data_IF_460832316114
#
_entry.id   IF_460832316114
#
_cell.length_a   1.000
_cell.length_b   1.000
_cell.length_c   1.000
_cell.angle_alpha   90.00
_cell.angle_beta   90.00
_cell.angle_gamma   90.00
#
_symmetry.space_group_name_H-M   'P 1'
#
loop_
_entity.id
_entity.type
_entity.pdbx_description
1 polymer ?
#
# COMPACT_ATOMS: atom_id res chain seq x y z
N UNK A 1 -5.86 22.85 -12.91
CA UNK A 1 -5.81 22.14 -11.31
C UNK A 1 -3.96 21.68 -11.52
N UNK A 2 -3.15 21.88 -11.11
CA UNK A 2 -1.97 21.29 -10.54
C UNK A 2 -1.91 19.88 -10.46
N UNK A 3 -0.79 18.96 -11.24
CA UNK A 3 -0.76 17.63 -10.43
C UNK A 3 0.43 17.61 -9.04
N UNK A 4 0.38 16.88 -7.91
CA UNK A 4 0.59 17.67 -6.36
C UNK A 4 1.95 16.94 -6.75
N UNK A 5 2.98 17.68 -6.00
CA UNK A 5 4.32 17.68 -6.20
C UNK A 5 4.87 16.23 -5.41
N UNK A 6 3.75 15.85 -3.80
CA UNK A 6 4.15 14.44 -3.74
C UNK A 6 3.02 13.39 -3.79
N UNK A 7 3.10 12.29 -3.60
CA UNK A 7 1.96 11.55 -3.57
C UNK A 7 2.26 10.92 -2.00
N UNK A 8 1.33 10.79 -1.30
CA UNK A 8 1.01 10.12 0.51
C UNK A 8 0.27 8.62 0.53
N UNK A 9 0.88 7.48 0.33
CA UNK A 9 0.19 6.53 0.11
C UNK A 9 0.20 6.12 1.64
N UNK A 10 -0.82 5.72 2.20
CA UNK A 10 -1.04 5.43 3.93
C UNK A 10 -2.00 4.21 4.02
N UNK A 11 -1.48 2.96 4.67
CA UNK A 11 -1.81 2.03 4.90
C UNK A 11 -2.24 1.52 7.14
N UNK A 12 -3.49 1.00 6.46
CA UNK A 12 -3.96 0.92 8.38
C UNK A 12 -5.08 -0.29 7.97
N UNK A 13 -5.19 -1.00 9.27
CA UNK A 13 -5.77 -2.21 9.46
C UNK A 13 -6.31 -1.78 10.72
N UNK A 14 -6.47 -2.53 11.66
CA UNK A 14 -7.25 -2.48 12.70
C UNK A 14 -6.61 -1.17 13.70
N UNK A 15 -7.09 -0.58 14.10
CA UNK A 15 -7.42 0.49 14.86
C UNK A 15 -6.96 1.51 13.71
N UNK A 16 -6.70 1.58 12.75
CA UNK A 16 -6.45 2.28 11.37
C UNK A 16 -7.43 3.25 11.37
N UNK A 17 -8.73 3.72 11.64
CA UNK A 17 -9.84 5.22 11.27
C UNK A 17 -9.10 6.03 12.41
N UNK A 18 -8.66 6.17 13.57
CA UNK A 18 -8.63 6.49 14.80
C UNK A 18 -6.90 6.86 14.09
N UNK A 19 -5.83 6.09 13.81
CA UNK A 19 -4.60 6.34 13.51
C UNK A 19 -4.66 7.33 12.28
N UNK A 20 -5.73 7.14 10.93
CA UNK A 20 -5.42 7.56 10.18
C UNK A 20 -6.04 9.56 10.02
N UNK A 21 -6.78 9.52 11.21
CA UNK A 21 -7.64 10.61 11.46
C UNK A 21 -6.32 11.63 12.07
N UNK A 22 -5.63 10.86 13.01
CA UNK A 22 -4.31 11.52 13.85
C UNK A 22 -3.40 11.97 13.05
N UNK A 23 -2.95 10.96 11.82
CA UNK A 23 -2.21 11.14 10.72
C UNK A 23 -2.07 12.31 10.23
N UNK A 24 -3.33 12.15 9.09
CA UNK A 24 -3.53 13.72 8.53
C UNK A 24 -4.21 14.33 8.85
N UNK A 25 -4.22 14.59 10.77
CA UNK A 25 -4.39 15.88 11.05
C UNK A 25 -3.83 16.88 10.89
N UNK A 26 -4.45 18.56 10.78
CA UNK A 26 -3.60 19.33 10.95
C UNK A 26 -2.87 19.82 9.35
N UNK A 27 -3.24 18.61 8.12
CA UNK A 27 -2.69 19.19 7.20
C UNK A 27 -3.76 20.01 6.25
N UNK A 28 -2.87 20.97 5.53
CA UNK A 28 -3.80 22.07 4.67
C UNK A 28 -4.64 21.34 3.94
N UNK A 29 -5.56 22.00 3.12
CA UNK A 29 -6.35 22.33 1.72
C UNK A 29 -5.27 22.54 1.21
N UNK A 30 -4.13 23.32 1.25
CA UNK A 30 -3.32 23.97 0.00
C UNK A 30 -1.94 22.85 0.19
N UNK A 31 -2.31 21.76 1.07
CA UNK A 31 -1.21 20.88 0.07
C UNK A 31 -0.86 20.82 -0.67
N UNK A 32 0.50 20.66 -1.38
CA UNK A 32 1.69 20.17 -2.61
C UNK A 32 1.58 19.04 -2.62
N UNK A 33 0.62 17.96 -2.15
CA UNK A 33 0.78 16.77 -2.30
C UNK A 33 -0.86 16.20 -2.35
N UNK A 34 -1.02 15.22 -2.68
CA UNK A 34 -2.28 13.91 -2.50
C UNK A 34 -2.16 13.27 -1.48
N UNK A 35 -3.22 12.76 -0.29
CA UNK A 35 -3.12 11.35 0.26
C UNK A 35 -3.90 10.02 -0.77
N UNK A 36 -3.39 9.10 -0.70
CA UNK A 36 -3.88 8.04 -1.46
C UNK A 36 -3.92 6.78 0.38
N UNK A 37 -5.15 6.73 0.87
CA UNK A 37 -5.23 5.40 1.22
C UNK A 37 -6.08 4.24 1.69
N UNK A 38 -5.78 3.21 2.30
CA UNK A 38 -6.09 1.86 2.04
C UNK A 38 -5.92 1.78 3.65
N UNK A 39 -7.73 1.71 3.92
CA UNK A 39 -8.00 0.83 5.69
C UNK A 39 -8.54 -0.19 4.92
N UNK A 40 -7.90 -1.28 5.60
CA UNK A 40 -8.92 -3.01 5.85
C UNK A 40 -10.25 -2.42 6.84
N UNK A 41 -11.39 -2.59 6.08
CA UNK A 41 -12.29 -2.53 6.21
C UNK A 41 -13.45 -3.68 6.12
N UNK A 42 -14.78 -4.33 6.81
CA UNK A 42 -15.20 -4.88 6.37
C UNK A 42 -15.84 -4.86 5.34
N UNK A 43 -16.22 -5.78 4.14
CA UNK A 43 -16.77 -5.71 2.66
C UNK A 43 -18.05 -5.06 3.34
N UNK A 44 -18.95 -4.93 3.96
CA UNK A 44 -20.44 -4.24 4.34
C UNK A 44 -20.23 -2.39 5.04
N UNK A 45 -18.89 -2.40 4.81
CA UNK A 45 -18.25 -1.14 5.65
C UNK A 45 -18.70 0.42 4.68
N UNK A 46 -19.31 1.20 5.08
CA UNK A 46 -19.77 2.49 4.45
C UNK A 46 -18.51 3.32 4.64
N UNK A 47 -18.06 3.30 3.12
CA UNK A 47 -16.74 3.92 2.77
C UNK A 47 -16.96 5.53 3.33
N UNK A 48 -18.08 6.11 2.76
CA UNK A 48 -18.48 7.50 2.76
C UNK A 48 -18.48 7.85 4.23
N UNK A 49 -18.95 7.25 5.01
CA UNK A 49 -18.57 7.64 6.77
C UNK A 49 -17.29 7.44 7.49
N UNK A 50 -16.41 6.71 6.90
CA UNK A 50 -15.35 6.74 6.78
C UNK A 50 -14.60 7.84 6.73
N UNK A 51 -14.76 8.36 5.35
CA UNK A 51 -14.19 9.81 4.91
C UNK A 51 -14.57 10.68 5.48
N UNK A 52 -15.95 10.52 5.80
CA UNK A 52 -17.06 11.63 6.61
C UNK A 52 -16.47 12.07 7.94
N UNK A 53 -15.54 11.40 8.69
CA UNK A 53 -15.26 10.96 9.97
C UNK A 53 -13.93 11.83 9.77
N UNK A 54 -12.94 11.57 8.95
CA UNK A 54 -11.62 12.11 8.44
C UNK A 54 -11.43 13.49 7.90
N UNK A 55 -12.51 13.58 7.24
CA UNK A 55 -12.69 15.29 6.51
C UNK A 55 -13.23 16.17 7.92
N UNK A 56 -13.32 15.59 9.07
CA UNK A 56 -13.78 16.32 10.29
C UNK A 56 -12.42 16.71 11.26
N UNK A 57 -11.64 16.14 10.67
CA UNK A 57 -10.05 15.94 11.17
C UNK A 57 -9.02 16.91 10.70
N UNK A 58 -8.99 17.29 9.21
CA UNK A 58 -8.08 17.62 8.20
C UNK A 58 -8.61 18.75 7.12
N UNK A 59 -7.26 19.43 6.42
CA UNK A 59 -8.14 20.97 5.47
C UNK A 59 -8.30 20.00 4.56
N UNK A 60 -7.80 18.85 3.97
CA UNK A 60 -8.02 18.34 3.01
C UNK A 60 -9.07 18.19 2.58
N UNK A 61 -9.49 17.71 0.92
CA UNK A 61 -10.59 17.47 0.49
C UNK A 61 -10.81 15.91 0.53
N UNK A 62 -11.25 15.34 1.11
CA UNK A 62 -11.81 13.73 1.56
C UNK A 62 -12.57 13.99 1.06
N UNK A 63 -12.19 12.27 -0.27
CA UNK A 63 -13.32 11.34 -0.91
C UNK A 63 -13.03 9.83 -1.12
N UNK A 64 -14.16 9.24 -1.14
CA UNK A 64 -13.81 7.89 -1.66
C UNK A 64 -13.40 8.08 -3.15
N UNK A 65 -12.43 7.08 -3.11
CA UNK A 65 -11.84 7.07 -4.65
C UNK A 65 -12.78 6.45 -5.58
N UNK A 66 -13.16 7.06 -6.85
CA UNK A 66 -13.43 6.92 -8.09
C UNK A 66 -12.64 6.30 -8.99
N UNK A 67 -12.93 5.22 -10.25
CA UNK A 67 -12.41 5.30 -11.15
C UNK A 67 -11.80 6.26 -12.24
N UNK A 68 -10.69 6.00 -12.96
CA UNK A 68 -10.12 7.30 -14.10
C UNK A 68 -10.25 8.78 -13.46
N UNK A 69 -10.34 8.78 -12.36
CA UNK A 69 -10.60 10.15 -11.80
C UNK A 69 -9.00 11.24 -11.72
N UNK A 70 -8.25 12.01 -11.99
CA UNK A 70 -7.32 12.68 -12.11
C UNK A 70 -6.97 12.81 -10.65
N UNK A 71 -5.53 12.69 -10.09
CA UNK A 71 -5.32 13.00 -8.96
C UNK A 71 -4.97 14.30 -8.14
N UNK A 72 -5.43 14.71 -7.18
CA UNK A 72 -5.28 16.48 -7.17
C UNK A 72 -4.87 16.95 -5.79
N UNK A 73 -4.11 17.61 -5.91
CA UNK A 73 -3.43 18.18 -4.60
C UNK A 73 -3.99 18.73 -3.87
N UNK A 74 -4.15 18.44 -2.42
CA UNK A 74 -4.86 18.95 -1.13
C UNK A 74 -5.82 17.90 -0.66
N UNK A 75 -6.04 16.93 -1.34
CA UNK A 75 -6.96 15.84 -1.54
C UNK A 75 -6.72 14.69 -0.86
N UNK A 76 -7.30 14.01 -0.27
CA UNK A 76 -7.42 12.52 0.22
C UNK A 76 -8.45 11.68 -0.14
N UNK A 77 -7.45 10.43 -0.82
CA UNK A 77 -8.60 9.57 -1.60
C UNK A 77 -8.95 8.29 -0.69
N UNK A 78 -9.71 7.95 -0.43
CA UNK A 78 -9.97 6.40 0.25
C UNK A 78 -10.17 5.65 -0.59
N UNK A 79 -9.38 4.34 -0.72
CA UNK A 79 -9.94 3.05 -1.29
C UNK A 79 -11.17 2.62 -1.03
N UNK A 80 -12.23 1.95 -1.61
CA UNK A 80 -13.68 1.38 -0.97
C UNK A 80 -13.35 0.24 -0.91
N UNK A 81 -13.90 -0.50 -0.03
CA UNK A 81 -14.00 -1.81 -0.09
C UNK A 81 -14.35 -2.97 -1.44
N UNK A 82 -13.37 -4.18 -1.11
CA UNK A 82 -13.79 -5.01 -2.72
C UNK A 82 -13.20 -4.33 -3.87
N UNK A 83 -12.72 -3.46 -3.95
CA UNK A 83 -11.28 -2.81 -4.91
C UNK A 83 -10.24 -2.56 -4.46
N UNK A 84 -9.20 -2.55 -5.38
CA UNK A 84 -7.64 -2.30 -4.68
C UNK A 84 -7.72 -1.16 -5.28
N UNK A 85 -7.26 -0.27 -4.78
CA UNK A 85 -6.49 1.69 -5.84
C UNK A 85 -5.39 1.73 -5.78
N UNK A 86 -5.48 1.94 -7.23
CA UNK A 86 -3.72 1.91 -7.61
C UNK A 86 -3.65 3.46 -8.60
N UNK A 87 -1.92 3.71 -8.71
CA UNK A 87 -2.11 5.09 -9.47
C UNK A 87 -1.66 4.47 -10.66
N UNK A 88 -1.79 5.41 -12.00
CA UNK A 88 -1.16 5.22 -13.11
C UNK A 88 -1.20 6.38 -14.15
N UNK A 89 -0.30 7.01 -14.37
CA UNK A 89 -0.40 8.27 -15.52
C UNK A 89 -1.20 9.79 -14.86
N UNK A 90 -0.94 9.89 -13.39
CA UNK A 90 -1.63 10.88 -12.55
C UNK A 90 -2.95 10.38 -12.33
N UNK A 91 -3.59 9.48 -12.56
CA UNK A 91 -4.74 8.89 -12.37
C UNK A 91 -5.23 7.59 -11.27
N UNK A 92 -6.47 7.95 -10.32
CA UNK A 92 -6.35 6.54 -9.62
C UNK A 92 -7.17 5.38 -11.00
N UNK A 93 -6.53 4.28 -10.44
CA UNK A 93 -7.76 3.31 -11.19
C UNK A 93 -8.15 2.24 -9.64
N UNK A 94 -9.50 1.72 -10.08
CA UNK A 94 -9.82 0.90 -9.04
C UNK A 94 -9.60 -0.40 -10.01
N UNK A 95 -9.39 -1.50 -9.37
CA UNK A 95 -9.53 -2.74 -9.86
C UNK A 95 -10.41 -4.00 -8.93
N UNK A 96 -10.39 -4.66 -9.74
CA UNK A 96 -11.30 -5.93 -9.13
C UNK A 96 -10.27 -7.01 -9.50
N UNK A 97 -8.60 -6.86 -9.21
CA UNK A 97 -7.87 -7.79 -9.35
C UNK A 97 -8.09 -9.11 -8.00
N UNK A 98 -7.42 -10.26 -8.47
CA UNK A 98 -7.32 -11.01 -7.34
C UNK A 98 -6.69 -10.44 -5.72
N UNK A 99 -7.46 -10.75 -4.83
CA UNK A 99 -6.60 -10.64 -3.54
C UNK A 99 -5.07 -10.70 -3.53
N UNK A 100 -4.63 -9.84 -2.80
CA UNK A 100 -3.18 -10.24 -2.14
C UNK A 100 -2.85 -10.03 -1.08
N UNK A 101 -2.47 -11.21 -0.36
CA UNK A 101 -2.34 -11.64 0.93
C UNK A 101 -3.88 -11.70 1.93
N UNK A 102 -4.76 -12.22 0.82
CA UNK A 102 -6.09 -12.38 1.59
C UNK A 102 -6.63 -10.71 1.40
N UNK A 103 -5.85 -9.75 1.19
CA UNK A 103 -6.74 -8.61 1.38
C UNK A 103 -6.88 -8.03 0.21
N UNK A 104 -8.07 -7.19 -0.54
CA UNK A 104 -8.82 -6.30 -1.40
C UNK A 104 -9.94 -5.08 -0.80
N UNK A 105 -9.51 -4.18 -0.62
CA UNK A 105 -8.08 -3.84 -1.01
C UNK A 105 -6.59 -3.67 -0.09
N UNK A 106 -5.86 -4.16 -1.08
CA UNK A 106 -4.58 -4.43 -0.41
C UNK A 106 -3.17 -3.37 -0.38
N UNK A 107 -2.61 -2.84 0.96
CA UNK A 107 -1.87 -1.78 1.26
C UNK A 107 -0.46 -1.36 -0.10
N UNK A 108 -0.16 -3.02 0.36
CA UNK A 108 1.11 -3.63 -1.15
C UNK A 108 0.73 -3.02 -2.71
N UNK A 109 -0.50 -3.33 -3.29
CA UNK A 109 -0.92 -2.70 -4.26
C UNK A 109 -0.64 -1.32 -4.37
N UNK A 110 -1.18 -0.63 -3.94
CA UNK A 110 -1.43 0.67 -3.84
C UNK A 110 0.02 1.23 -3.28
N UNK A 111 0.79 1.04 -2.24
CA UNK A 111 2.32 1.44 -2.74
C UNK A 111 3.44 1.32 -3.45
N UNK A 112 3.09 -0.21 -3.88
CA UNK A 112 3.81 -0.60 -5.58
C UNK A 112 3.56 -0.07 -6.60
N UNK A 113 1.95 0.38 -6.71
CA UNK A 113 1.80 1.19 -8.03
C UNK A 113 2.20 2.74 -7.42
N UNK A 114 2.35 3.33 -6.45
CA UNK A 114 2.49 5.03 -6.05
C UNK A 114 4.45 4.75 -6.42
N UNK A 115 4.73 3.63 -5.99
CA UNK A 115 6.43 3.81 -6.19
C UNK A 115 6.87 3.38 -7.75
N UNK A 116 6.31 2.99 -8.25
CA UNK A 116 6.91 3.00 -9.74
C UNK A 116 6.33 4.61 -10.37
N UNK A 117 5.36 4.62 -10.02
CA UNK A 117 4.64 5.79 -11.13
C UNK A 117 5.58 7.62 -10.37
N UNK A 118 5.81 7.32 -8.86
CA UNK A 118 6.13 8.42 -7.84
C UNK A 118 7.18 8.84 -7.77
N UNK A 119 7.91 7.36 -7.50
CA UNK A 119 9.70 7.11 -7.38
C UNK A 119 10.11 7.66 -6.20
N UNK A 120 11.00 9.05 -6.37
CA UNK A 120 11.54 9.51 -5.00
C UNK A 120 10.31 10.62 -4.46
N UNK A 121 8.97 11.31 -5.25
CA UNK A 121 7.96 11.93 -4.70
C UNK A 121 7.07 10.66 -4.27
N UNK A 122 7.09 9.58 -3.67
CA UNK A 122 6.21 8.80 -2.75
C UNK A 122 6.71 8.94 -1.46
N UNK A 123 5.74 9.01 -0.57
CA UNK A 123 5.95 9.19 0.61
C UNK A 123 4.55 7.97 1.22
N UNK A 124 5.66 6.59 1.85
CA UNK A 124 4.77 5.17 2.46
C UNK A 124 4.38 5.65 3.89
N UNK A 125 2.99 5.61 4.03
CA UNK A 125 3.37 5.43 6.04
C UNK A 125 2.21 4.50 6.07
N UNK A 126 3.21 2.98 6.65
CA UNK A 126 2.32 2.14 7.78
C UNK A 126 2.02 2.54 8.69
N UNK A 127 0.44 2.42 9.55
CA UNK A 127 -0.23 2.68 10.39
C UNK A 127 -0.34 1.61 11.28
N UNK A 128 -0.99 1.61 12.93
CA UNK A 128 -1.83 0.38 13.36
C UNK A 128 -2.08 -1.20 12.21
N UNK A 129 -1.86 -1.76 12.41
CA UNK A 129 -2.47 -3.33 11.83
C UNK A 129 -1.91 -4.56 12.01
N UNK A 130 -2.76 -5.22 11.90
CA UNK A 130 -2.55 -6.77 12.31
C UNK A 130 -1.85 -7.14 10.91
N UNK A 131 -0.99 -8.87 11.03
CA UNK A 131 -0.47 -9.41 9.82
C UNK A 131 0.95 -8.15 9.21
N UNK A 132 0.93 -8.60 8.01
CA UNK A 132 1.79 -7.89 7.26
C UNK A 132 1.70 -7.36 5.93
N UNK A 133 0.87 -6.78 5.64
CA UNK A 133 0.42 -6.20 4.18
C UNK A 133 1.09 -4.43 4.50
N UNK A 134 1.82 -4.31 3.44
CA UNK A 134 2.45 -2.91 3.47
C UNK A 134 3.51 -3.24 3.30
N UNK A 135 3.77 -4.42 3.90
CA UNK A 135 5.78 -4.70 4.27
C UNK A 135 6.49 -4.07 2.66
N UNK A 136 5.54 -5.21 1.73
CA UNK A 136 6.90 -5.45 0.48
C UNK A 136 6.18 -4.36 -0.52
N UNK A 137 5.14 -3.49 -0.58
CA UNK A 137 4.79 -2.29 -0.68
C UNK A 137 6.13 -0.89 -0.32
N UNK A 138 6.00 -1.12 1.03
CA UNK A 138 7.00 0.03 1.41
C UNK A 138 8.24 -0.20 1.06
N UNK A 139 9.16 -1.49 0.97
CA UNK A 139 10.08 -2.07 0.15
C UNK A 139 10.34 -1.34 -1.09
N UNK A 140 9.10 -1.01 -2.03
CA UNK A 140 8.76 -0.82 -3.32
C UNK A 140 8.89 0.36 -3.26
N UNK A 141 8.52 1.18 -2.11
CA UNK A 141 8.30 2.77 -1.91
C UNK A 141 10.27 2.81 -1.91
N UNK A 142 10.69 2.17 -0.61
CA UNK A 142 12.42 2.65 -0.29
C UNK A 142 12.97 2.31 -1.69
N UNK A 143 12.73 1.16 -2.67
CA UNK A 143 14.07 0.77 -3.72
C UNK A 143 13.73 1.31 -4.41
N UNK A 144 12.40 2.54 -4.93
CA UNK A 144 11.96 3.48 -5.67
C UNK A 144 12.53 4.97 -5.50
N UNK A 145 13.57 5.00 -4.22
CA UNK A 145 14.19 6.16 -3.76
C UNK A 145 12.96 7.04 -2.35
N UNK A 146 11.57 6.71 -2.21
CA UNK A 146 10.83 7.23 -1.41
C UNK A 146 10.81 7.24 -0.31
N UNK A 147 10.08 7.75 0.89
CA UNK A 147 10.04 8.11 1.69
C UNK A 147 9.58 7.11 2.49
N UNK A 148 9.71 6.30 3.41
CA UNK A 148 9.18 5.42 4.24
C UNK A 148 9.07 5.35 5.82
N UNK A 149 7.57 5.72 6.30
CA UNK A 149 7.17 5.92 7.81
C UNK A 149 6.62 5.06 8.04
N UNK A 150 6.80 4.61 9.30
CA UNK A 150 5.78 3.62 10.27
C UNK A 150 5.65 4.08 11.48
N UNK A 151 4.61 4.09 11.92
CA UNK A 151 4.17 4.26 13.13
C UNK A 151 4.87 3.24 14.31
N UNK A 152 5.24 4.19 15.57
CA UNK A 152 5.69 3.14 16.17
C UNK A 152 4.91 2.24 16.65
N UNK A 153 5.80 0.49 16.72
CA UNK A 153 4.88 -0.48 17.41
C UNK A 153 4.32 0.06 18.81
N UNK A 154 4.79 1.22 19.87
CA UNK A 154 4.34 1.07 21.27
C UNK A 154 3.25 1.84 21.72
N UNK A 155 3.00 2.61 20.46
CA UNK A 155 1.87 3.56 20.58
C UNK A 155 0.61 2.71 19.41
N UNK A 156 1.48 1.46 18.92
CA UNK A 156 0.30 1.06 17.35
C UNK A 156 -1.07 0.61 18.81
N UNK A 157 -2.31 0.10 18.77
CA UNK A 157 -3.12 -0.50 19.16
C UNK A 157 -2.97 -1.84 18.90
N UNK A 158 -2.68 -2.02 17.26
CA UNK A 158 -2.28 -3.67 16.62
C UNK A 158 -0.90 -3.06 16.49
N UNK A 159 -0.01 -3.71 16.69
CA UNK A 159 1.59 -3.70 16.44
C UNK A 159 2.68 -4.27 15.47
N UNK A 160 1.47 -5.76 14.90
CA UNK A 160 2.10 -6.90 14.46
C UNK A 160 2.43 -5.57 12.37
N UNK A 161 1.94 -4.84 12.11
CA UNK A 161 1.91 -4.42 10.73
C UNK A 161 3.13 -3.77 10.58
N UNK A 162 3.49 -2.36 11.82
CA UNK A 162 4.39 -1.68 12.01
C UNK A 162 5.49 -2.31 12.41
N UNK A 163 5.93 -3.87 13.38
CA UNK A 163 6.59 -4.27 13.29
C UNK A 163 7.31 -5.16 12.26
N UNK A 164 6.23 -5.60 11.36
CA UNK A 164 6.67 -6.60 10.06
C UNK A 164 7.75 -5.27 9.24
N UNK A 165 6.84 -4.14 9.12
CA UNK A 165 7.87 -3.13 8.24
C UNK A 165 9.04 -2.88 8.94
N UNK A 166 9.27 -2.48 10.08
CA UNK A 166 10.25 -2.30 10.79
C UNK A 166 11.59 -3.42 10.62
N UNK A 167 11.28 -4.93 10.72
CA UNK A 167 12.02 -5.86 10.79
C UNK A 167 12.38 -6.30 9.69
N UNK A 168 11.97 -5.59 8.38
CA UNK A 168 11.96 -6.26 7.35
C UNK A 168 12.70 -5.30 6.50
N UNK A 169 12.66 -4.01 6.77
CA UNK A 169 13.35 -2.66 5.92
C UNK A 169 13.53 -1.60 7.05
N UNK A 170 14.92 -0.76 6.37
CA UNK A 170 15.01 -0.05 7.12
C UNK A 170 14.27 1.82 6.69
N UNK A 171 13.05 1.90 7.80
CA UNK A 171 12.21 2.79 7.09
C UNK A 171 13.05 4.19 7.74
N UNK A 172 12.55 5.44 7.28
CA UNK A 172 13.12 6.56 7.01
C UNK A 172 12.97 7.19 8.48
N UNK A 173 11.51 7.10 9.09
CA UNK A 173 10.94 7.34 10.05
C UNK A 173 10.52 6.14 10.74
N UNK A 174 10.49 5.84 12.60
CA UNK A 174 10.06 5.43 13.26
C UNK A 174 9.32 6.57 14.17
N UNK A 175 8.25 7.19 14.24
CA UNK A 175 7.49 7.98 14.75
C UNK A 175 6.14 7.84 15.20
N UNK A 176 5.69 8.42 16.71
CA UNK A 176 4.79 8.49 17.37
C UNK A 176 3.70 8.80 16.57
N UNK A 177 2.08 8.10 16.56
CA UNK A 177 1.12 8.41 15.59
C UNK A 177 0.68 10.42 15.70
N UNK A 178 0.95 10.64 17.38
CA UNK A 178 0.49 12.40 17.39
C UNK A 178 1.61 13.10 16.23
N UNK A 179 3.06 12.62 15.90
CA UNK A 179 4.10 13.52 15.56
C UNK A 179 4.17 13.15 13.42
N UNK A 180 3.21 12.31 13.11
CA UNK A 180 2.79 12.37 11.65
C UNK A 180 2.38 13.26 11.26
N UNK A 181 1.71 14.30 11.68
CA UNK A 181 1.27 15.78 10.89
C UNK A 181 2.58 16.28 10.72
N UNK A 182 2.93 16.38 11.60
CA UNK A 182 4.22 17.94 11.46
C UNK A 182 5.75 17.12 10.81
N UNK A 183 5.54 15.83 10.78
CA UNK A 183 6.56 15.15 9.88
C UNK A 183 5.84 15.00 8.19
N UNK A 184 5.02 14.71 8.14
CA UNK A 184 4.63 14.46 6.98
C UNK A 184 4.69 16.10 6.57
N UNK A 185 4.41 17.21 7.32
CA UNK A 185 4.49 18.58 6.53
C UNK A 185 6.01 19.07 6.22
N UNK A 186 6.65 18.82 7.06
CA UNK A 186 8.40 18.93 7.25
C UNK A 186 8.92 18.37 5.74
N UNK A 187 8.27 16.91 5.61
CA UNK A 187 8.66 16.45 4.39
C UNK A 187 8.77 16.79 3.02
N UNK A 188 7.61 17.14 2.78
CA UNK A 188 6.84 17.96 1.79
C UNK A 188 7.10 19.29 1.38
N UNK A 189 8.38 19.77 2.50
CA UNK A 189 8.41 21.32 1.91
C UNK A 189 9.77 21.10 1.64
N UNK A 190 10.73 20.11 2.22
CA UNK A 190 12.14 19.69 2.11
C UNK A 190 12.00 19.42 0.42
N UNK A 191 13.02 19.73 -0.03
CA UNK A 191 13.99 19.50 -1.59
C UNK A 191 13.29 17.48 -1.90
N UNK A 192 13.24 17.25 -2.99
CA UNK A 192 13.09 15.70 -2.86
C UNK A 192 14.38 14.76 -2.99
N UNK A 193 14.02 13.69 -2.45
CA UNK A 193 15.40 12.93 -2.14
C UNK A 193 16.04 12.69 -3.87
N UNK A 194 17.25 12.27 -3.75
CA UNK A 194 17.62 11.55 -5.40
C UNK A 194 17.08 10.75 -6.02
N UNK A 195 16.29 11.07 -7.31
CA UNK A 195 15.70 10.07 -8.29
C UNK A 195 16.38 8.88 -8.34
N UNK A 196 16.10 7.24 -8.38
CA UNK A 196 16.23 6.02 -8.34
C UNK A 196 15.62 5.86 -9.26
N UNK A 197 16.57 4.62 -10.31
CA UNK A 197 15.81 3.73 -11.40
C UNK A 197 15.26 2.83 -10.55
N UNK A 198 13.69 2.54 -10.94
CA UNK A 198 12.93 2.14 -10.73
C UNK A 198 13.37 0.24 -10.93
N UNK A 199 13.55 -0.37 -10.14
CA UNK A 199 13.84 -1.66 -10.36
C UNK A 199 12.94 -2.40 -11.66
N UNK A 200 13.12 -3.32 -12.51
CA UNK A 200 12.15 -4.22 -13.54
C UNK A 200 11.34 -5.22 -13.10
N UNK A 201 11.98 -5.88 -11.85
CA UNK A 201 11.00 -6.58 -11.34
C UNK A 201 9.44 -5.67 -10.28
N UNK A 202 9.74 -4.70 -10.41
CA UNK A 202 8.77 -3.72 -9.67
C UNK A 202 7.83 -3.32 -10.84
N UNK A 203 8.40 -3.21 -11.54
CA UNK A 203 7.63 -2.29 -12.67
C UNK A 203 6.81 -3.54 -13.59
N UNK A 204 7.37 -4.53 -12.92
CA UNK A 204 6.67 -5.72 -14.14
C UNK A 204 5.57 -6.10 -13.12
N UNK A 205 5.94 -6.05 -11.60
CA UNK A 205 4.78 -6.60 -11.30
C UNK A 205 3.76 -5.58 -11.18
N UNK A 206 3.90 -4.37 -10.88
CA UNK A 206 3.12 -3.64 -11.11
C UNK A 206 1.69 -3.47 -12.08
N UNK A 207 2.69 -3.60 -13.61
CA UNK A 207 1.59 -3.60 -14.90
C UNK A 207 1.08 -4.99 -14.87
N UNK A 208 1.64 -6.25 -14.23
CA UNK A 208 0.32 -7.30 -14.00
C UNK A 208 -0.33 -7.03 -13.24
N UNK A 209 -0.50 -6.44 -12.23
CA UNK A 209 -1.91 -6.22 -11.15
C UNK A 209 -2.35 -5.10 -11.90
N UNK A 210 -1.97 -3.98 -12.70
CA UNK A 210 -2.87 -3.22 -13.64
C UNK A 210 -3.54 -3.92 -14.55
N UNK A 211 -2.86 -5.29 -15.71
CA UNK A 211 -3.62 -5.63 -16.36
C UNK A 211 -4.16 -6.68 -15.80
N UNK A 212 -4.82 -7.10 -14.68
CA UNK A 212 -5.26 -8.15 -14.03
C UNK A 212 -4.73 -9.67 -14.72
N UNK A 213 -4.32 -9.50 -15.50
CA UNK A 213 -3.49 -10.65 -16.70
C UNK A 213 -1.98 -10.76 -16.15
N UNK A 214 -1.54 -11.85 -16.12
CA UNK A 214 -0.10 -12.27 -16.51
C UNK A 214 0.22 -12.96 -17.77
N UNK A 215 0.82 -12.39 -18.94
CA UNK A 215 1.88 -13.38 -19.60
C UNK A 215 2.67 -14.46 -18.92
N UNK A 216 2.79 -15.87 -19.29
CA UNK A 216 4.08 -16.59 -18.79
C UNK A 216 5.38 -16.07 -18.74
N UNK A 217 5.95 -15.18 -19.92
CA UNK A 217 7.29 -14.38 -19.81
C UNK A 217 7.03 -13.22 -18.84
N UNK A 218 6.11 -12.87 -18.13
CA UNK A 218 6.16 -12.04 -17.44
C UNK A 218 6.30 -12.62 -15.73
N UNK A 219 6.18 -13.24 -15.67
CA UNK A 219 6.07 -14.60 -14.42
C UNK A 219 7.40 -14.72 -14.03
N UNK A 220 8.76 -14.80 -15.34
CA UNK A 220 9.92 -15.41 -15.73
C UNK A 220 10.51 -13.76 -14.82
N UNK A 221 10.04 -13.06 -15.72
CA UNK A 221 10.65 -11.91 -15.19
C UNK A 221 10.38 -11.46 -13.58
N UNK A 222 9.41 -12.10 -12.52
CA UNK A 222 8.87 -11.80 -11.67
C UNK A 222 9.91 -12.76 -10.62
N UNK A 223 10.11 -13.74 -11.13
CA UNK A 223 10.25 -15.12 -10.41
C UNK A 223 10.38 -16.29 -10.55
N UNK A 224 11.35 -17.16 -9.87
CA UNK A 224 11.39 -18.53 -10.10
C UNK A 224 10.40 -19.77 -9.64
N UNK A 225 10.15 -20.64 -10.36
CA UNK A 225 8.71 -21.48 -10.28
C UNK A 225 8.93 -22.10 -8.49
N UNK A 226 8.05 -22.14 -7.81
CA UNK A 226 7.94 -23.00 -6.91
C UNK A 226 7.40 -24.33 -6.47
N UNK A 227 7.67 -24.65 -5.61
CA UNK A 227 6.48 -26.51 -5.24
C UNK A 227 5.54 -25.74 -4.48
N UNK A 228 5.07 -24.84 -4.46
CA UNK A 228 3.91 -24.39 -4.18
C UNK A 228 2.63 -24.05 -4.34
N UNK A 229 1.56 -24.66 -4.37
CA UNK A 229 0.22 -24.30 -5.35
C UNK A 229 -0.95 -23.11 -4.74
N UNK A 230 -0.93 -22.59 -5.86
CA UNK A 230 -1.79 -21.45 -5.43
C UNK A 230 -3.14 -21.91 -5.08
N UNK A 231 -3.74 -21.55 -3.86
CA UNK A 231 -4.95 -21.95 -3.19
C UNK A 231 -6.12 -21.38 -3.39
N UNK A 232 -6.88 -20.43 -4.10
CA UNK A 232 -7.81 -20.26 -4.63
C UNK A 232 -7.98 -20.50 -6.51
N UNK A 233 -6.74 -21.10 -7.26
CA UNK A 233 -6.69 -21.36 -8.36
C UNK A 233 -6.33 -22.76 -8.94
N UNK A 234 -5.67 -23.37 -8.09
CA UNK A 234 -4.87 -24.27 -8.62
C UNK A 234 -3.69 -24.09 -9.13
N UNK A 235 -3.03 -23.33 -9.11
CA UNK A 235 -2.04 -22.89 -10.30
C UNK A 235 -0.38 -23.18 -9.30
N UNK A 236 0.38 -23.48 -10.42
CA UNK A 236 2.16 -23.36 -9.66
C UNK A 236 2.34 -21.60 -9.67
N UNK A 237 2.65 -21.55 -7.96
CA UNK A 237 3.59 -20.41 -7.89
C UNK A 237 4.47 -19.89 -7.74
N UNK A 238 5.03 -18.81 -8.07
CA UNK A 238 6.54 -18.06 -8.10
C UNK A 238 7.05 -17.66 -7.28
N UNK A 239 7.94 -17.33 -6.65
CA UNK A 239 8.58 -17.23 -5.74
C UNK A 239 9.19 -15.38 -6.21
N UNK A 240 8.60 -14.23 -5.66
CA UNK A 240 8.87 -13.14 -6.05
C UNK A 240 10.31 -12.96 -5.67
N UNK A 241 11.17 -12.29 -6.48
CA UNK A 241 12.58 -11.87 -6.67
C UNK A 241 13.04 -10.93 -5.31
N UNK A 242 13.80 -10.54 -4.13
CA UNK A 242 14.02 -10.05 -3.66
C UNK A 242 12.97 -8.96 -2.87
N UNK A 243 12.01 -9.92 -2.71
CA UNK A 243 10.59 -9.64 -1.53
C UNK A 243 11.31 -9.63 -0.61
N UNK A 244 10.88 -8.55 0.48
CA UNK A 244 11.68 -9.05 1.57
C UNK A 244 10.68 -9.98 2.46
N UNK A 245 9.70 -10.22 2.07
CA UNK A 245 8.71 -10.88 3.18
C UNK A 245 8.57 -12.62 2.50
N UNK A 246 9.08 -12.74 1.10
CA UNK A 246 9.22 -13.97 0.45
C UNK A 246 7.58 -14.31 -0.07
N UNK A 247 7.46 -13.61 -0.58
CA UNK A 247 5.86 -13.79 -1.36
C UNK A 247 6.20 -14.49 -2.35
N UNK A 248 5.10 -15.26 -2.77
CA UNK A 248 4.50 -16.07 -4.15
C UNK A 248 3.29 -15.57 -4.58
N UNK A 249 3.26 -15.67 -6.10
CA UNK A 249 2.74 -15.09 -7.05
C UNK A 249 2.09 -16.31 -8.12
N UNK A 250 0.92 -16.31 -8.33
CA UNK A 250 0.21 -17.37 -9.09
C UNK A 250 -0.19 -16.71 -10.86
N UNK A 251 -0.41 -17.54 -11.97
CA UNK A 251 -0.04 -16.52 -13.21
C UNK A 251 -1.64 -15.76 -13.35
N UNK A 252 -2.70 -16.19 -12.19
CA UNK A 252 -3.91 -15.64 -12.41
C UNK A 252 -4.15 -13.74 -11.49
N UNK A 253 -2.81 -14.03 -10.93
CA UNK A 253 -2.42 -12.74 -9.95
C UNK A 253 -2.49 -12.97 -8.47
N UNK A 254 -3.32 -13.94 -8.01
CA UNK A 254 -3.04 -14.11 -6.37
C UNK A 254 -1.77 -14.23 -5.89
N UNK A 255 -1.98 -13.46 -4.72
CA UNK A 255 -0.41 -13.16 -3.95
C UNK A 255 -0.57 -14.18 -2.59
N UNK A 256 0.63 -14.42 -1.98
CA UNK A 256 0.47 -15.04 -0.68
C UNK A 256 2.17 -14.63 -0.32
N UNK A 257 2.05 -14.12 1.41
CA UNK A 257 3.34 -14.45 1.82
C UNK A 257 4.11 -16.25 2.45
N UNK A 258 5.06 -16.26 2.19
CA UNK A 258 4.90 -17.64 2.94
C UNK A 258 4.45 -17.50 4.72
N UNK A 259 4.11 -16.71 5.22
CA UNK A 259 3.28 -17.07 6.82
C UNK A 259 2.31 -17.20 6.19
N UNK A 260 1.36 -16.80 5.21
CA UNK A 260 0.32 -16.72 4.53
C UNK A 260 0.02 -18.00 4.18
N UNK A 261 0.74 -18.57 3.36
CA UNK A 261 1.00 -19.93 3.07
C UNK A 261 1.16 -21.29 4.03
N UNK A 262 1.60 -20.76 4.98
CA UNK A 262 2.09 -21.67 5.67
C UNK A 262 0.97 -21.74 6.94
N UNK A 263 0.01 -20.68 7.40
CA UNK A 263 -1.40 -21.23 8.11
C UNK A 263 -2.48 -22.00 6.94
N UNK A 264 -1.95 -21.14 6.07
CA UNK A 264 -3.24 -21.80 4.68
C UNK A 264 -3.15 -23.42 4.87
N UNK A 265 -1.91 -24.25 5.03
CA UNK A 265 -1.47 -25.34 5.22
C UNK A 265 -2.35 -25.79 6.38
N UNK A 266 -1.73 -25.47 7.36
CA UNK A 266 -2.06 -25.95 8.91
C UNK A 266 -3.59 -25.96 8.93
N UNK A 267 -4.79 -24.75 8.60
CA UNK A 267 -5.80 -25.10 8.15
C UNK A 267 -6.48 -26.42 7.24
N UNK A 268 -6.09 -26.83 6.10
CA UNK A 268 -6.76 -27.92 5.41
C UNK A 268 -5.91 -29.21 6.07
N UNK A 269 -5.21 -29.16 7.14
CA UNK A 269 -5.10 -30.20 7.70
C UNK A 269 -4.95 -31.20 8.75
N UNK A 270 -6.21 -29.61 9.27
CA UNK A 270 -7.09 -30.00 10.24
C UNK A 270 -8.94 -30.68 9.85
N UNK A 271 -9.24 -29.88 8.62
CA UNK A 271 -10.38 -30.60 8.16
C UNK A 271 -10.34 -31.84 7.18
#
# INVERSE_FOLDING_TARGET
>A
MDAPRNIIAIGASAGGLVALRTAVSRLSGSLDAAVLAVIHVSPHSNAQNIVSAIARTTGLNCMVAADGITIERGCLYLAPPGKHLLVKDGRLLLGQGPHENKYRPSIDVLFRSVAVNYANRAIGIVLTGMLEDGTSGMWAIKSSGGICIVQNPEDAEFSDMPRSVINKINPDYVAQLEELPAIIENIITRPLPPEKAIPKELSTEARITEKMMSEIDDLKEIGDKSDFICQDCGGGLYEIKHDPIRRFRCHTGHVYSERVLATLKDEKIEE
#
